data_IF_517444017679
#
_entry.id   IF_517444017679
#
_cell.length_a   1.000
_cell.length_b   1.000
_cell.length_c   1.000
_cell.angle_alpha   90.00
_cell.angle_beta   90.00
_cell.angle_gamma   90.00
#
_symmetry.space_group_name_H-M   'P 1'
#
loop_
_entity.id
_entity.type
_entity.pdbx_description
1 polymer ?
#
# COMPACT_ATOMS: atom_id res chain seq x y z
N UNK A 1 13.85 -23.64 -4.11
CA UNK A 1 14.38 -21.82 -3.99
C UNK A 1 14.32 -21.06 -3.26
N UNK A 2 12.71 -20.49 -2.75
CA UNK A 2 12.44 -19.41 -2.20
C UNK A 2 12.66 -19.96 -0.64
N UNK A 3 12.35 -20.88 -0.29
CA UNK A 3 13.08 -21.88 0.83
C UNK A 3 13.97 -21.61 1.23
N UNK A 4 14.72 -22.80 0.61
CA UNK A 4 16.32 -22.17 1.01
C UNK A 4 17.10 -20.83 1.24
N UNK A 5 16.40 -19.85 0.20
CA UNK A 5 17.27 -18.71 0.37
C UNK A 5 16.65 -18.30 2.02
N UNK A 6 15.16 -18.53 1.96
CA UNK A 6 14.78 -17.72 3.55
C UNK A 6 15.25 -18.43 4.71
N UNK A 7 15.31 -19.18 4.38
CA UNK A 7 16.40 -20.54 5.27
C UNK A 7 17.87 -19.79 6.11
N UNK A 8 18.68 -19.25 4.93
CA UNK A 8 19.65 -18.90 5.20
C UNK A 8 19.87 -17.39 5.44
N UNK A 9 18.38 -16.66 4.87
CA UNK A 9 18.76 -15.52 5.47
C UNK A 9 18.16 -15.24 6.99
N UNK A 10 17.05 -16.27 7.38
CA UNK A 10 16.83 -16.60 8.74
C UNK A 10 18.19 -16.70 9.31
N UNK A 11 19.27 -17.57 9.05
CA UNK A 11 20.14 -18.43 9.59
C UNK A 11 21.13 -17.24 10.01
N UNK A 12 21.45 -16.24 8.90
CA UNK A 12 21.97 -14.93 8.63
C UNK A 12 22.05 -13.96 9.87
N UNK A 13 20.50 -13.92 9.98
CA UNK A 13 20.02 -12.62 10.76
C UNK A 13 20.13 -13.67 12.53
N UNK A 14 19.67 -14.54 12.76
CA UNK A 14 19.83 -15.03 14.10
C UNK A 14 21.01 -15.35 14.11
N UNK A 15 22.45 -15.69 13.17
CA UNK A 15 23.53 -15.96 14.02
C UNK A 15 24.17 -14.31 14.30
N UNK A 16 23.67 -13.66 13.55
CA UNK A 16 24.46 -11.92 13.83
C UNK A 16 23.73 -11.78 14.95
N UNK A 17 22.29 -11.79 15.74
CA UNK A 17 21.72 -11.55 16.41
C UNK A 17 22.34 -12.07 17.66
N UNK A 18 22.89 -13.10 17.45
CA UNK A 18 23.41 -14.61 18.97
C UNK A 18 25.09 -13.89 19.06
N UNK A 19 25.33 -13.64 17.90
CA UNK A 19 26.76 -13.29 18.07
C UNK A 19 27.08 -11.84 18.69
N UNK A 20 25.98 -10.59 18.32
CA UNK A 20 26.04 -9.20 18.54
C UNK A 20 25.62 -9.08 20.31
N UNK A 21 24.00 -10.26 20.36
CA UNK A 21 23.54 -10.08 21.56
C UNK A 21 24.65 -10.76 22.77
N UNK A 22 25.36 -11.88 22.68
CA UNK A 22 26.65 -12.38 23.69
C UNK A 22 27.48 -11.32 24.13
N UNK A 23 27.37 -10.10 23.67
CA UNK A 23 28.64 -9.04 24.08
C UNK A 23 27.84 -7.89 24.94
N UNK A 24 26.65 -7.72 25.10
CA UNK A 24 25.63 -7.36 26.37
C UNK A 24 25.60 -8.13 27.51
N UNK A 25 25.90 -7.31 28.29
CA UNK A 25 25.56 -8.30 29.62
C UNK A 25 24.90 -7.12 31.06
N UNK A 26 24.93 -5.69 30.85
CA UNK A 26 24.68 -4.91 31.07
C UNK A 26 23.34 -4.62 31.27
N UNK A 27 22.39 -3.87 32.02
CA UNK A 27 21.14 -3.40 32.01
C UNK A 27 21.02 -2.13 30.69
N UNK A 28 21.87 -1.45 30.86
CA UNK A 28 22.31 -0.15 30.20
C UNK A 28 22.61 -0.51 28.73
N UNK A 29 23.33 -1.58 28.31
CA UNK A 29 23.69 -2.43 27.21
C UNK A 29 22.51 -2.91 26.58
N UNK A 30 21.56 -3.72 27.63
CA UNK A 30 20.47 -3.97 27.18
C UNK A 30 19.56 -3.07 26.56
N UNK A 31 19.10 -2.19 27.23
CA UNK A 31 18.28 -0.93 26.98
C UNK A 31 18.42 0.73 26.38
N UNK A 32 20.14 0.58 25.80
CA UNK A 32 20.74 1.70 25.13
C UNK A 32 21.75 1.46 24.51
N UNK A 33 21.84 0.41 24.49
CA UNK A 33 23.61 -0.03 23.21
C UNK A 33 24.38 0.63 24.31
N UNK A 34 24.92 1.36 25.33
CA UNK A 34 25.18 1.97 26.47
C UNK A 34 26.32 3.38 25.26
N UNK A 35 25.37 4.15 24.66
CA UNK A 35 25.34 5.13 23.29
C UNK A 35 26.79 5.24 22.25
N UNK A 36 26.69 3.34 22.42
CA UNK A 36 28.27 3.68 21.03
C UNK A 36 27.59 3.41 19.83
N UNK A 37 26.33 3.37 19.61
CA UNK A 37 25.96 2.64 18.22
C UNK A 37 25.85 4.34 17.13
N UNK A 38 26.55 4.30 16.02
CA UNK A 38 26.47 5.32 15.37
C UNK A 38 25.38 5.83 14.57
N UNK A 39 25.02 7.29 14.99
CA UNK A 39 24.20 7.89 14.69
C UNK A 39 23.18 7.15 12.93
N UNK A 40 24.38 6.48 11.89
CA UNK A 40 23.85 6.62 10.91
C UNK A 40 23.09 5.00 10.40
N UNK A 41 23.47 4.67 11.78
CA UNK A 41 23.45 2.94 11.94
C UNK A 41 22.28 3.16 12.18
N UNK A 42 22.09 3.87 13.68
CA UNK A 42 20.56 3.91 14.40
C UNK A 42 19.82 4.64 13.20
N UNK A 43 19.96 5.59 12.53
CA UNK A 43 19.20 6.29 11.93
C UNK A 43 18.73 5.00 10.89
N UNK A 44 19.44 4.43 10.05
CA UNK A 44 19.09 3.35 9.35
C UNK A 44 18.20 2.23 9.78
N UNK A 45 18.33 1.93 10.97
CA UNK A 45 17.87 0.71 11.43
C UNK A 45 16.02 1.33 11.99
N UNK A 46 15.86 2.83 12.60
CA UNK A 46 14.27 3.06 12.38
C UNK A 46 14.44 3.36 11.18
N UNK A 47 14.95 4.17 10.29
CA UNK A 47 14.45 3.83 9.14
C UNK A 47 13.43 2.60 8.79
N UNK A 48 14.38 1.56 8.92
CA UNK A 48 13.59 0.29 8.28
C UNK A 48 12.60 -0.35 8.96
N UNK A 49 12.54 0.09 10.71
CA UNK A 49 11.35 -0.32 11.09
C UNK A 49 10.32 0.68 10.98
N UNK A 50 10.39 1.56 10.58
CA UNK A 50 9.23 2.77 10.26
C UNK A 50 8.49 2.26 8.94
N UNK A 51 9.47 1.64 7.94
CA UNK A 51 8.93 1.17 6.87
C UNK A 51 8.62 -0.64 6.67
N UNK A 52 8.21 -0.81 8.21
CA UNK A 52 7.57 -1.77 8.24
C UNK A 52 6.07 -2.51 7.33
N UNK A 53 6.39 -4.07 7.38
CA UNK A 53 5.42 -4.72 6.77
C UNK A 53 3.82 -4.22 6.95
N UNK A 54 3.31 -3.20 7.46
CA UNK A 54 2.28 -2.05 7.55
C UNK A 54 2.70 -1.43 7.07
N UNK A 55 3.39 -0.20 6.58
CA UNK A 55 3.64 0.93 6.25
C UNK A 55 4.09 0.55 4.65
N UNK A 56 4.55 -0.48 4.58
CA UNK A 56 5.16 -0.86 3.10
C UNK A 56 4.22 -1.42 2.32
N UNK A 57 3.14 -2.84 2.68
CA UNK A 57 1.83 -3.34 1.96
C UNK A 57 0.58 -2.25 2.55
N UNK A 58 0.44 -1.34 3.59
CA UNK A 58 -0.61 -0.37 3.81
C UNK A 58 -0.17 0.33 2.86
N UNK A 59 0.66 1.01 2.86
CA UNK A 59 0.87 2.43 2.23
C UNK A 59 0.40 1.83 0.71
N UNK A 60 1.08 1.22 -0.08
CA UNK A 60 1.20 0.51 -1.81
C UNK A 60 -0.18 0.16 -2.26
N UNK A 61 -0.92 -0.84 -1.31
CA UNK A 61 -2.56 -1.15 -1.19
C UNK A 61 -3.22 0.02 -0.86
N UNK A 62 -3.46 1.10 -0.24
CA UNK A 62 -4.17 2.26 -0.70
C UNK A 62 -3.37 2.56 -1.49
N UNK A 63 -2.39 3.38 -2.12
CA UNK A 63 -2.03 3.85 -3.22
C UNK A 63 -2.50 2.80 -4.88
N UNK A 64 -2.89 1.84 -4.33
CA UNK A 64 -2.97 1.08 -5.74
C UNK A 64 -4.83 0.78 -5.81
N UNK A 65 -5.52 1.12 -4.40
CA UNK A 65 -6.92 0.90 -4.36
C UNK A 65 -7.10 2.69 -4.79
N UNK A 66 -7.07 3.59 -4.16
CA UNK A 66 -7.52 5.43 -4.13
C UNK A 66 -5.91 6.33 -5.01
N UNK A 67 -5.33 5.67 -5.51
CA UNK A 67 -4.78 6.29 -6.31
C UNK A 67 -3.23 7.38 -5.95
N UNK A 68 -3.40 8.79 -6.27
CA UNK A 68 -2.64 9.49 -6.30
C UNK A 68 -2.79 10.19 -4.55
N UNK A 69 -4.13 10.18 -4.23
CA UNK A 69 -4.76 10.56 -3.05
C UNK A 69 -4.17 9.45 -1.86
N UNK A 70 -4.10 8.33 -2.29
CA UNK A 70 -3.34 7.39 -1.40
C UNK A 70 -1.54 7.53 -0.83
N UNK A 71 -1.21 8.58 -1.75
CA UNK A 71 0.28 9.10 -1.63
C UNK A 71 0.13 10.15 -0.90
N UNK A 72 -0.49 11.03 -0.57
CA UNK A 72 -0.59 11.77 -0.53
C UNK A 72 -1.05 12.02 1.21
N UNK A 73 -1.29 10.51 1.74
CA UNK A 73 -1.25 10.36 3.42
C UNK A 73 -0.20 9.74 3.83
N UNK A 74 1.17 9.60 3.02
CA UNK A 74 1.91 8.85 3.10
C UNK A 74 2.77 10.28 3.42
N UNK A 75 2.80 11.62 2.67
CA UNK A 75 3.55 12.94 3.26
C UNK A 75 3.08 13.04 4.99
N UNK A 76 1.79 12.86 5.26
CA UNK A 76 1.25 12.92 6.64
C UNK A 76 1.79 11.75 7.70
N UNK A 77 2.17 10.58 7.05
CA UNK A 77 2.92 9.46 8.09
C UNK A 77 4.43 10.02 8.29
N UNK A 78 5.11 10.44 7.28
CA UNK A 78 6.56 11.03 7.57
C UNK A 78 6.90 12.18 8.20
N UNK A 79 6.01 13.23 7.69
CA UNK A 79 5.51 14.84 8.92
C UNK A 79 5.78 14.18 10.19
N UNK A 80 4.98 13.29 10.57
CA UNK A 80 4.22 12.74 12.01
C UNK A 80 5.45 12.74 12.47
N UNK A 81 6.39 12.29 12.02
CA UNK A 81 7.83 11.26 12.83
C UNK A 81 8.70 12.28 12.98
N UNK A 82 8.38 13.31 12.74
CA UNK A 82 9.46 14.74 12.76
C UNK A 82 8.69 15.32 14.05
N UNK A 83 7.73 15.50 13.97
CA UNK A 83 6.67 16.13 15.38
C UNK A 83 6.98 14.89 16.48
N UNK A 84 7.26 14.16 15.92
CA UNK A 84 7.39 12.78 17.42
C UNK A 84 8.99 12.85 17.53
N UNK A 85 9.64 12.75 17.15
CA UNK A 85 11.04 13.47 17.38
C UNK A 85 11.34 14.63 18.07
N UNK A 86 10.84 15.68 17.73
CA UNK A 86 10.91 16.97 18.58
C UNK A 86 10.33 16.92 20.01
N UNK A 87 8.80 16.75 19.95
CA UNK A 87 7.84 16.47 20.70
C UNK A 87 7.94 15.76 21.85
N UNK A 88 8.33 14.23 21.82
CA UNK A 88 8.06 13.30 22.42
C UNK A 88 9.93 12.68 22.46
N UNK A 89 11.19 13.21 22.03
CA UNK A 89 12.07 12.04 21.84
C UNK A 89 13.31 12.81 22.62
N UNK A 90 13.14 13.89 22.07
CA UNK A 90 13.96 14.94 22.92
C UNK A 90 13.92 15.53 24.16
N UNK A 91 12.34 15.50 24.74
CA UNK A 91 12.16 15.44 26.37
C UNK A 91 12.65 14.02 27.12
N UNK A 92 12.03 13.39 26.43
CA UNK A 92 12.77 11.66 26.97
C UNK A 92 14.50 11.90 27.43
N UNK A 93 14.83 12.06 26.07
CA UNK A 93 16.54 12.39 26.03
C UNK A 93 16.55 12.85 27.68
N UNK A 94 16.21 14.04 27.47
CA UNK A 94 16.52 14.97 28.63
C UNK A 94 16.08 14.44 30.07
N UNK A 95 15.20 13.51 30.28
CA UNK A 95 14.85 12.72 31.09
C UNK A 95 15.37 12.11 31.66
N UNK A 96 16.43 10.97 30.66
CA UNK A 96 17.36 9.94 31.42
C UNK A 96 16.65 8.93 31.52
N UNK A 97 15.41 8.85 31.26
CA UNK A 97 14.81 7.49 31.50
C UNK A 97 14.92 6.84 29.96
N UNK A 98 14.52 5.31 30.18
CA UNK A 98 14.89 4.37 29.01
C UNK A 98 13.30 4.26 29.29
N UNK A 99 12.32 4.10 29.49
CA UNK A 99 11.11 3.86 28.90
C UNK A 99 9.65 5.08 29.09
N UNK A 100 8.59 5.30 28.41
CA UNK A 100 7.49 6.10 28.22
C UNK A 100 7.19 5.83 29.65
N UNK A 101 6.73 4.86 30.61
CA UNK A 101 6.20 4.84 31.75
C UNK A 101 6.88 5.61 32.36
N UNK A 102 8.42 5.33 32.71
CA UNK A 102 9.22 6.22 33.39
C UNK A 102 9.34 7.29 33.48
N UNK A 103 9.20 7.72 31.79
CA UNK A 103 9.13 9.41 32.10
C UNK A 103 8.01 9.85 32.57
N UNK A 104 6.66 9.48 31.84
CA UNK A 104 5.19 9.73 32.33
C UNK A 104 5.33 10.14 33.65
N UNK A 105 5.88 9.56 34.37
CA UNK A 105 5.78 8.87 36.26
C UNK A 105 7.09 9.47 36.72
N UNK A 106 7.87 9.76 35.73
CA UNK A 106 9.30 10.74 36.57
C UNK A 106 8.90 12.05 37.57
N UNK A 107 7.36 12.54 37.13
CA UNK A 107 6.93 14.06 38.22
C UNK A 107 5.90 13.66 39.24
N UNK A 108 5.31 12.42 38.77
CA UNK A 108 3.97 12.05 39.82
C UNK A 108 4.38 10.95 40.80
N UNK A 109 5.44 10.23 40.57
CA UNK A 109 5.88 9.05 41.49
C UNK A 109 4.54 8.51 42.19
N UNK A 110 3.46 7.79 41.17
CA UNK A 110 2.09 7.04 41.51
C UNK A 110 2.25 6.01 40.74
N UNK A 111 1.60 4.97 41.34
CA UNK A 111 1.75 3.54 41.01
C UNK A 111 0.54 3.77 40.06
N UNK A 112 -0.59 3.74 40.09
CA UNK A 112 -1.58 4.05 39.18
C UNK A 112 -1.19 4.75 37.39
N UNK A 113 -0.61 5.77 37.70
CA UNK A 113 0.19 6.45 36.49
C UNK A 113 0.65 4.97 35.84
N UNK A 114 1.64 4.76 36.65
CA UNK A 114 2.44 3.42 35.69
C UNK A 114 1.82 2.56 35.62
N UNK A 115 0.93 1.55 36.35
CA UNK A 115 -0.15 0.79 35.63
C UNK A 115 -1.12 1.14 34.01
N UNK A 116 -1.87 2.48 34.23
CA UNK A 116 -2.78 3.32 33.54
C UNK A 116 -1.18 3.04 32.13
N UNK A 117 -0.31 3.95 32.19
CA UNK A 117 0.70 3.72 31.29
C UNK A 117 1.25 2.46 30.36
N UNK A 118 1.48 1.36 31.70
CA UNK A 118 1.94 0.03 31.34
C UNK A 118 0.52 -0.40 30.39
N UNK A 119 -0.48 -0.18 30.86
CA UNK A 119 -1.61 -1.20 29.92
C UNK A 119 -2.08 -0.58 28.31
N UNK A 120 -2.24 1.19 29.08
CA UNK A 120 -2.12 2.01 27.43
C UNK A 120 -1.06 1.05 26.36
N UNK A 121 0.18 1.17 26.76
CA UNK A 121 1.74 0.90 25.87
C UNK A 121 1.38 -0.64 25.80
N UNK A 122 0.84 -1.27 26.27
CA UNK A 122 0.25 -2.78 26.06
C UNK A 122 -0.88 -2.76 24.59
N UNK A 123 -1.51 -2.36 25.23
CA UNK A 123 -3.14 -2.66 24.11
C UNK A 123 -2.39 -1.71 22.63
N UNK A 124 -1.76 -0.34 22.85
CA UNK A 124 -1.12 0.22 21.56
C UNK A 124 -0.24 -0.91 20.93
N UNK A 125 0.57 -1.60 21.34
CA UNK A 125 1.20 -2.30 21.11
C UNK A 125 0.80 -3.76 20.61
N UNK A 126 -0.10 -4.18 21.08
CA UNK A 126 -1.24 -5.49 20.51
C UNK A 126 -1.84 -5.19 19.20
N UNK A 127 -1.97 -3.59 19.14
CA UNK A 127 -2.76 -3.07 18.36
C UNK A 127 -1.97 -3.16 16.99
N UNK A 128 -1.02 -2.66 17.35
CA UNK A 128 0.20 -2.81 16.15
C UNK A 128 0.73 -4.10 15.44
N UNK A 129 1.08 -5.19 16.20
CA UNK A 129 1.37 -6.51 16.39
C UNK A 129 0.54 -7.13 15.00
N UNK A 130 -0.89 -6.94 15.26
CA UNK A 130 -1.59 -7.72 14.41
C UNK A 130 -1.76 -6.94 12.74
N UNK A 131 -1.43 -6.35 12.24
CA UNK A 131 -1.24 -5.69 10.86
C UNK A 131 0.15 -6.34 10.51
N UNK A 132 1.06 -6.79 11.73
CA UNK A 132 2.43 -7.02 11.23
C UNK A 132 2.23 -8.25 10.90
N UNK A 133 1.36 -9.41 11.72
CA UNK A 133 1.85 -10.97 11.54
C UNK A 133 0.47 -11.02 10.25
N UNK A 134 -0.28 -9.99 10.13
CA UNK A 134 -1.15 -10.42 8.71
C UNK A 134 -0.10 -10.55 7.72
N UNK A 135 0.81 -9.04 7.29
CA UNK A 135 1.69 -8.62 6.71
C UNK A 135 2.59 -10.33 6.21
N UNK A 136 3.19 -10.74 7.30
CA UNK A 136 3.97 -11.76 7.56
C UNK A 136 3.02 -12.95 6.87
N UNK A 137 1.87 -13.60 7.72
CA UNK A 137 1.11 -14.41 6.92
C UNK A 137 0.81 -14.42 5.59
N UNK A 138 0.60 -13.45 4.90
CA UNK A 138 0.25 -12.97 3.01
C UNK A 138 1.02 -12.87 2.57
N UNK A 139 2.68 -12.63 2.73
CA UNK A 139 3.97 -12.40 1.90
C UNK A 139 4.33 -14.22 2.19
N UNK A 140 4.17 -14.76 3.50
CA UNK A 140 4.29 -16.40 3.39
C UNK A 140 3.34 -17.56 2.38
N UNK A 141 2.32 -17.37 2.35
CA UNK A 141 1.54 -18.17 1.45
C UNK A 141 2.09 -18.50 0.40
N UNK A 142 2.66 -17.15 -0.75
CA UNK A 142 2.91 -17.09 -1.90
C UNK A 142 4.35 -17.18 -1.96
N UNK A 143 5.10 -17.41 -1.33
CA UNK A 143 6.44 -17.37 -0.88
C UNK A 143 6.83 -18.78 -0.89
N UNK A 144 6.35 -19.70 0.30
CA UNK A 144 6.50 -20.56 0.67
C UNK A 144 5.83 -21.75 0.54
N UNK A 145 4.33 -21.47 -0.41
CA UNK A 145 3.58 -22.47 -0.51
C UNK A 145 2.42 -22.99 0.92
N UNK A 146 3.18 -22.47 1.38
CA UNK A 146 2.30 -22.83 3.25
C UNK A 146 1.24 -22.04 3.43
N UNK A 147 0.32 -22.89 4.12
CA UNK A 147 -1.20 -22.33 5.07
C UNK A 147 -1.00 -20.94 5.73
N UNK A 148 -1.79 -20.14 5.48
CA UNK A 148 -1.47 -18.25 6.22
C UNK A 148 -1.17 -18.89 7.73
N UNK A 149 -2.31 -19.49 8.41
CA UNK A 149 -1.60 -19.81 9.97
C UNK A 149 -0.33 -20.33 10.11
N UNK A 150 0.54 -21.35 9.61
CA UNK A 150 1.61 -21.56 9.54
C UNK A 150 2.76 -20.69 9.66
N UNK A 151 2.68 -20.03 8.44
CA UNK A 151 3.37 -18.75 8.38
C UNK A 151 3.39 -18.19 9.46
N UNK A 152 2.51 -17.34 9.91
CA UNK A 152 2.11 -16.72 11.55
C UNK A 152 2.52 -17.02 12.04
N UNK A 153 2.19 -18.14 12.62
CA UNK A 153 3.25 -19.25 13.58
C UNK A 153 4.71 -18.91 13.44
N UNK A 154 5.22 -19.40 12.48
CA UNK A 154 6.75 -19.70 12.23
C UNK A 154 7.34 -18.08 12.40
N UNK A 155 7.31 -17.12 11.84
CA UNK A 155 7.44 -15.81 11.46
C UNK A 155 7.63 -15.33 12.80
N UNK A 156 6.12 -15.24 13.61
CA UNK A 156 5.92 -15.19 15.29
C UNK A 156 7.22 -15.95 16.00
N UNK A 157 7.35 -17.16 15.94
CA UNK A 157 7.95 -17.94 16.60
C UNK A 157 9.51 -17.21 16.82
N UNK A 158 9.74 -16.95 15.57
CA UNK A 158 11.64 -16.48 14.93
C UNK A 158 11.29 -15.18 15.43
N UNK A 159 10.13 -13.94 15.21
CA UNK A 159 10.98 -13.14 16.46
C UNK A 159 10.80 -12.97 17.49
N UNK A 160 9.54 -13.71 18.25
CA UNK A 160 9.80 -14.19 19.66
C UNK A 160 11.48 -14.18 19.85
N UNK A 161 11.91 -15.48 19.22
CA UNK A 161 13.55 -16.15 19.33
C UNK A 161 14.24 -14.80 19.01
N UNK A 162 14.29 -14.11 18.27
CA UNK A 162 15.13 -13.30 17.88
C UNK A 162 14.99 -12.00 19.52
N UNK A 163 13.75 -11.29 19.49
CA UNK A 163 13.70 -10.33 20.55
C UNK A 163 14.36 -10.69 21.52
N UNK A 164 13.34 -11.68 22.55
CA UNK A 164 14.24 -12.53 23.45
C UNK A 164 15.41 -12.78 23.97
N UNK A 165 16.01 -12.99 22.78
CA UNK A 165 17.80 -13.24 22.88
C UNK A 165 18.56 -12.02 22.67
N UNK A 166 18.06 -11.49 21.79
CA UNK A 166 19.08 -9.88 21.84
C UNK A 166 18.83 -9.15 22.64
N UNK A 167 20.01 -7.85 23.17
CA UNK A 167 19.61 -6.99 23.88
C UNK A 167 19.68 -5.58 22.39
N UNK A 168 19.47 -4.60 23.16
CA UNK A 168 19.01 -3.57 21.79
C UNK A 168 20.28 -3.24 20.81
N UNK A 169 21.62 -3.49 21.69
CA UNK A 169 22.68 -3.45 20.26
C UNK A 169 22.18 -4.37 19.59
N UNK A 170 22.34 -5.80 19.63
CA UNK A 170 21.84 -6.41 18.76
C UNK A 170 20.59 -6.41 17.59
N UNK A 171 19.68 -5.64 18.17
CA UNK A 171 18.29 -5.23 17.91
C UNK A 171 18.65 -4.13 16.51
N UNK A 172 19.37 -3.35 16.60
CA UNK A 172 19.58 -2.74 16.13
C UNK A 172 20.75 -2.46 14.86
N UNK A 173 21.74 -3.62 15.30
CA UNK A 173 22.06 -4.28 13.78
C UNK A 173 21.73 -5.10 12.85
N UNK A 174 20.68 -5.68 13.33
CA UNK A 174 19.84 -6.27 13.10
C UNK A 174 18.34 -5.95 11.97
N UNK A 175 18.34 -5.01 12.58
CA UNK A 175 17.13 -3.46 11.74
C UNK A 175 18.45 -2.74 11.25
N UNK A 176 19.23 -2.41 10.90
CA UNK A 176 20.37 -1.80 10.05
C UNK A 176 20.31 -2.45 8.81
N UNK A 177 20.51 -4.05 9.11
CA UNK A 177 20.43 -4.84 8.19
C UNK A 177 19.27 -4.51 7.03
N UNK A 178 18.27 -4.94 7.91
CA UNK A 178 16.56 -5.41 7.58
C UNK A 178 16.35 -4.20 6.77
N UNK A 179 16.67 -2.53 7.18
CA UNK A 179 16.46 -1.15 6.79
C UNK A 179 17.36 -0.92 5.37
N UNK A 180 18.37 -1.13 5.64
CA UNK A 180 19.40 -1.44 4.15
C UNK A 180 19.28 -1.96 3.10
N UNK A 181 18.95 -3.09 3.47
CA UNK A 181 18.02 -4.15 2.43
C UNK A 181 16.87 -3.64 1.48
N UNK A 182 16.03 -3.47 2.67
CA UNK A 182 14.98 -2.42 2.35
C UNK A 182 15.18 -1.71 1.03
N UNK A 183 15.46 -0.65 2.10
CA UNK A 183 16.06 0.97 0.74
C UNK A 183 16.78 0.23 -0.60
N UNK A 184 17.99 -0.68 -0.62
CA UNK A 184 18.51 -1.07 -1.58
C UNK A 184 17.38 -1.58 -2.87
N UNK A 185 16.80 -2.94 -1.96
CA UNK A 185 16.09 -3.83 -2.90
C UNK A 185 14.65 -2.74 -3.49
N UNK A 186 14.22 -1.64 -2.97
CA UNK A 186 13.30 -0.72 -3.16
C UNK A 186 13.44 0.52 -4.30
N UNK A 187 15.01 0.74 -4.17
CA UNK A 187 15.78 1.34 -5.10
C UNK A 187 15.89 0.63 -6.51
N UNK A 188 16.03 -0.47 -6.48
CA UNK A 188 16.75 -1.29 -7.71
C UNK A 188 15.44 -1.79 -8.05
N UNK A 189 14.20 -2.02 -7.85
CA UNK A 189 12.82 -1.93 -8.59
C UNK A 189 12.26 -0.58 -8.72
N UNK A 190 12.37 0.73 -8.38
CA UNK A 190 12.37 1.63 -8.73
C UNK A 190 13.24 2.03 -10.11
N UNK A 191 14.28 1.90 -10.17
CA UNK A 191 15.41 2.19 -11.26
C UNK A 191 14.99 0.87 -12.63
N UNK A 192 15.04 -0.45 -12.19
CA UNK A 192 14.19 -1.33 -13.44
C UNK A 192 12.47 -0.81 -13.55
N UNK A 193 12.13 -0.54 -12.97
CA UNK A 193 10.44 0.07 -13.29
C UNK A 193 10.92 1.31 -14.13
N UNK A 194 11.82 2.61 -13.97
CA UNK A 194 12.22 3.60 -15.05
C UNK A 194 12.81 2.68 -15.94
N UNK A 195 13.36 2.24 -16.13
CA UNK A 195 14.44 1.83 -17.15
C UNK A 195 13.61 0.85 -18.11
N UNK A 196 12.24 -0.16 -17.47
CA UNK A 196 11.51 -0.44 -18.27
C UNK A 196 10.53 0.46 -18.90
N UNK A 197 10.15 1.54 -18.95
CA UNK A 197 9.47 2.79 -19.17
C UNK A 197 8.35 2.69 -18.58
N UNK A 198 7.66 4.07 -18.25
CA UNK A 198 6.25 3.88 -17.74
C UNK A 198 5.33 3.99 -18.67
N UNK A 199 4.78 2.66 -18.70
CA UNK A 199 3.71 2.32 -19.46
C UNK A 199 2.36 2.50 -18.91
N UNK A 200 0.99 3.22 -19.19
CA UNK A 200 -0.10 2.93 -18.92
C UNK A 200 -0.95 1.80 -19.32
N UNK A 201 -0.29 0.92 -20.57
CA UNK A 201 -1.12 -0.34 -21.22
C UNK A 201 -0.63 -1.06 -20.35
N UNK A 202 -1.30 -2.44 -19.69
CA UNK A 202 -1.02 -3.69 -19.13
C UNK A 202 -0.03 -4.58 -19.76
N UNK A 203 0.98 -4.18 -19.70
CA UNK A 203 2.38 -4.97 -20.74
C UNK A 203 2.99 -6.34 -19.79
N UNK A 204 2.27 -6.63 -19.02
CA UNK A 204 2.55 -7.68 -17.98
C UNK A 204 3.24 -8.83 -18.48
N UNK A 205 4.24 -9.46 -19.43
CA UNK A 205 4.83 -10.66 -19.74
C UNK A 205 4.74 -11.37 -18.57
N UNK A 206 3.95 -12.70 -18.71
CA UNK A 206 4.27 -13.84 -17.68
C UNK A 206 5.29 -14.23 -18.85
N UNK A 207 6.39 -15.07 -18.12
CA UNK A 207 7.25 -15.52 -19.08
C UNK A 207 7.12 -17.12 -19.39
N UNK A 208 6.56 -17.23 -20.64
CA UNK A 208 5.89 -18.71 -20.96
C UNK A 208 4.25 -18.68 -21.74
N UNK A 209 3.96 -17.46 -21.59
CA UNK A 209 2.51 -17.13 -21.85
C UNK A 209 2.84 -15.81 -22.99
N UNK A 210 2.18 -15.76 -24.27
CA UNK A 210 1.75 -14.78 -24.92
C UNK A 210 0.63 -13.47 -24.81
N UNK A 211 0.90 -13.19 -23.50
CA UNK A 211 -0.20 -12.11 -22.73
C UNK A 211 -1.47 -13.01 -23.15
N UNK A 212 -2.37 -12.22 -22.11
CA UNK A 212 -2.55 -10.69 -21.61
C UNK A 212 -3.87 -11.51 -20.33
N UNK A 213 -3.44 -11.10 -19.32
CA UNK A 213 -4.83 -10.89 -18.46
C UNK A 213 -5.82 -9.90 -19.00
N UNK A 214 -6.78 -9.69 -19.80
CA UNK A 214 -7.84 -9.60 -20.13
C UNK A 214 -8.03 -8.04 -19.83
N UNK A 215 -7.38 -6.87 -20.64
CA UNK A 215 -8.03 -5.46 -20.30
C UNK A 215 -8.69 -4.89 -20.82
N UNK A 216 -9.93 -4.18 -20.71
CA UNK A 216 -10.53 -3.68 -21.54
C UNK A 216 -10.04 -2.41 -21.62
N UNK A 217 -10.67 -1.87 -23.20
CA UNK A 217 -10.21 -0.47 -23.23
C UNK A 217 -11.50 0.07 -23.58
N UNK A 218 -11.82 1.16 -22.53
CA UNK A 218 -13.37 1.61 -22.83
C UNK A 218 -13.42 2.50 -24.57
N UNK A 219 -14.38 1.55 -24.67
CA UNK A 219 -14.78 1.93 -26.09
C UNK A 219 -15.28 4.12 -26.49
N UNK A 220 -14.41 4.69 -27.59
CA UNK A 220 -14.64 5.76 -27.97
C UNK A 220 -16.15 5.91 -29.12
N UNK A 221 -16.90 6.39 -29.02
CA UNK A 221 -18.47 7.08 -29.89
C UNK A 221 -17.29 8.06 -30.73
N UNK A 222 -16.48 8.48 -31.39
CA UNK A 222 -16.46 9.92 -32.39
C UNK A 222 -18.28 10.23 -32.58
N UNK A 223 -18.26 11.34 -32.17
CA UNK A 223 -19.53 12.11 -32.14
C UNK A 223 -19.82 13.61 -33.04
N UNK A 224 -20.51 13.86 -33.27
CA UNK A 224 -21.22 15.53 -34.43
C UNK A 224 -22.39 16.18 -33.73
N UNK A 225 -21.84 17.34 -33.35
CA UNK A 225 -22.97 18.39 -33.33
C UNK A 225 -23.96 18.29 -34.99
N UNK A 226 -25.08 17.56 -34.55
CA UNK A 226 -26.40 18.09 -35.90
C UNK A 226 -27.53 19.04 -35.41
N UNK A 227 -27.43 20.12 -35.73
CA UNK A 227 -28.62 20.72 -35.28
C UNK A 227 -28.26 20.99 -33.88
N UNK A 228 -27.42 21.09 -32.88
CA UNK A 228 -27.41 21.37 -31.52
C UNK A 228 -27.69 20.57 -30.42
N UNK A 229 -27.38 19.22 -31.12
CA UNK A 229 -27.69 18.11 -30.60
C UNK A 229 -26.65 17.17 -31.18
N UNK A 230 -25.48 16.87 -30.34
CA UNK A 230 -24.57 15.62 -30.12
C UNK A 230 -24.77 14.01 -30.38
N UNK A 231 -24.77 13.77 -31.18
CA UNK A 231 -25.10 12.42 -31.93
C UNK A 231 -23.91 11.81 -32.41
N UNK A 232 -23.44 10.48 -32.26
CA UNK A 232 -22.66 9.06 -32.63
C UNK A 232 -22.50 9.36 -34.38
N UNK A 233 -21.60 9.33 -34.43
CA UNK A 233 -21.27 9.51 -36.37
C UNK A 233 -21.90 8.25 -36.39
N UNK A 234 -21.70 6.98 -36.04
CA UNK A 234 -22.29 5.43 -36.07
C UNK A 234 -23.39 5.40 -35.78
N UNK A 235 -24.11 5.48 -37.32
CA UNK A 235 -26.04 5.28 -37.03
C UNK A 235 -26.26 4.39 -36.69
N UNK A 236 -25.68 3.05 -35.85
CA UNK A 236 -26.61 2.09 -35.58
C UNK A 236 -26.41 2.78 -34.26
N UNK A 237 -25.88 3.20 -33.65
CA UNK A 237 -26.25 3.96 -31.87
C UNK A 237 -27.04 5.61 -32.17
N UNK A 238 -28.26 4.98 -31.46
CA UNK A 238 -28.93 6.04 -30.98
C UNK A 238 -29.28 6.88 -29.88
N UNK A 239 -29.33 7.99 -29.85
CA UNK A 239 -29.59 8.73 -28.30
C UNK A 239 -30.81 8.40 -27.95
N UNK A 240 -31.17 8.20 -26.48
CA UNK A 240 -32.45 8.08 -26.01
C UNK A 240 -32.60 9.11 -24.99
N UNK A 241 -31.64 9.33 -24.28
CA UNK A 241 -32.19 9.91 -23.44
C UNK A 241 -30.72 10.91 -22.90
N UNK A 242 -31.09 12.25 -22.03
CA UNK A 242 -29.78 12.96 -21.26
C UNK A 242 -29.85 12.82 -20.14
N UNK A 243 -28.82 12.61 -19.63
CA UNK A 243 -28.93 12.83 -17.72
C UNK A 243 -27.60 13.59 -17.88
N UNK A 244 -28.16 14.95 -16.72
CA UNK A 244 -26.61 15.72 -16.43
C UNK A 244 -26.59 15.15 -14.51
N UNK A 245 -25.06 14.81 -14.27
CA UNK A 245 -24.27 14.05 -13.08
C UNK A 245 -24.61 15.69 -12.35
N UNK A 246 -25.22 15.73 -11.09
CA UNK A 246 -24.48 16.57 -10.16
C UNK A 246 -22.88 16.97 -9.50
N UNK A 247 -22.49 16.27 -9.67
CA UNK A 247 -21.28 15.78 -9.46
C UNK A 247 -20.40 14.38 -9.92
N UNK A 248 -19.52 14.31 -10.36
CA UNK A 248 -18.94 15.21 -11.28
C UNK A 248 -20.20 16.05 -11.94
N UNK A 249 -19.75 17.23 -12.68
CA UNK A 249 -20.80 18.08 -13.94
C UNK A 249 -20.81 17.04 -15.22
N UNK A 250 -20.94 16.61 -15.44
CA UNK A 250 -21.02 15.22 -16.06
C UNK A 250 -22.41 14.94 -16.84
N UNK A 251 -22.14 15.21 -18.07
CA UNK A 251 -23.02 14.82 -19.52
C UNK A 251 -23.61 13.82 -19.30
N UNK A 252 -24.41 12.60 -19.27
CA UNK A 252 -24.25 11.18 -19.82
C UNK A 252 -25.45 11.55 -21.13
N UNK A 253 -25.47 10.57 -22.17
CA UNK A 253 -26.18 10.39 -22.79
C UNK A 253 -26.43 8.89 -22.86
N UNK A 254 -27.98 8.22 -22.80
CA UNK A 254 -28.19 6.85 -23.32
C UNK A 254 -28.21 6.55 -24.53
N UNK A 255 -27.23 5.68 -25.12
CA UNK A 255 -27.40 5.39 -26.41
C UNK A 255 -27.81 4.23 -26.43
N UNK A 256 -29.04 3.73 -27.37
CA UNK A 256 -29.25 2.13 -27.80
C UNK A 256 -28.47 1.95 -28.98
N UNK A 257 -28.66 0.25 -29.04
CA UNK A 257 -28.22 -0.12 -29.92
C UNK A 257 -28.57 -2.02 -29.78
N UNK A 258 -28.64 -2.18 -30.62
CA UNK A 258 -29.39 -3.75 -30.64
C UNK A 258 -30.19 -4.48 -29.51
N UNK A 259 -31.32 -3.44 -29.25
CA UNK A 259 -32.16 -3.68 -27.90
C UNK A 259 -31.18 -3.65 -26.67
N UNK A 260 -30.13 -3.22 -26.80
CA UNK A 260 -29.36 -2.67 -25.51
C UNK A 260 -29.28 -1.50 -24.83
N UNK A 261 -29.54 -0.81 -24.27
CA UNK A 261 -29.64 0.61 -23.53
C UNK A 261 -28.40 0.48 -22.83
N UNK A 262 -27.49 1.68 -23.08
CA UNK A 262 -26.37 1.90 -22.44
C UNK A 262 -25.97 3.48 -22.09
N UNK A 263 -25.36 3.92 -21.32
CA UNK A 263 -24.88 4.84 -20.27
C UNK A 263 -23.72 5.16 -20.66
N UNK A 264 -23.33 6.54 -21.63
CA UNK A 264 -21.84 6.77 -22.11
C UNK A 264 -21.59 8.30 -21.85
N UNK A 265 -20.39 9.09 -21.40
CA UNK A 265 -20.03 10.00 -21.10
C UNK A 265 -19.69 10.81 -21.83
N UNK A 266 -20.40 11.82 -22.52
CA UNK A 266 -20.32 12.93 -22.76
C UNK A 266 -18.81 13.83 -22.88
N UNK A 267 -17.89 13.65 -23.37
CA UNK A 267 -16.67 14.38 -23.39
C UNK A 267 -16.37 15.10 -24.43
N UNK A 268 -16.12 16.79 -24.20
CA UNK A 268 -15.86 17.51 -24.83
C UNK A 268 -14.67 17.92 -25.33
N UNK A 269 -13.57 17.48 -26.18
CA UNK A 269 -12.42 18.17 -26.35
C UNK A 269 -12.02 19.32 -26.61
N UNK A 270 -10.85 20.14 -25.95
CA UNK A 270 -10.62 21.55 -26.54
C UNK A 270 -10.75 22.04 -28.09
N UNK A 271 -10.40 20.91 -28.98
CA UNK A 271 -10.54 21.16 -30.17
C UNK A 271 -12.01 21.32 -30.90
N UNK A 272 -12.62 21.50 -29.86
CA UNK A 272 -14.26 21.44 -30.57
C UNK A 272 -14.92 19.87 -30.93
N UNK A 273 -14.34 18.99 -30.70
CA UNK A 273 -14.43 17.58 -31.18
C UNK A 273 -15.25 17.24 -29.73
N UNK A 274 -16.17 16.34 -30.15
CA UNK A 274 -17.18 15.45 -29.34
C UNK A 274 -16.94 13.96 -29.24
N UNK A 275 -16.47 13.08 -28.11
CA UNK A 275 -16.53 11.90 -27.92
C UNK A 275 -17.43 11.41 -27.13
N UNK A 276 -18.14 10.12 -26.72
CA UNK A 276 -18.78 9.21 -26.11
C UNK A 276 -18.05 8.55 -25.54
N UNK A 277 -17.34 8.46 -24.45
CA UNK A 277 -16.93 7.72 -23.57
C UNK A 277 -17.53 6.30 -23.10
N UNK A 278 -17.27 4.96 -23.10
CA UNK A 278 -18.16 4.09 -22.69
C UNK A 278 -17.65 4.26 -21.19
N UNK A 279 -19.03 4.48 -20.38
CA UNK A 279 -19.25 4.04 -18.91
C UNK A 279 -19.51 2.49 -18.38
N UNK A 280 -19.35 2.55 -17.11
CA UNK A 280 -19.73 1.20 -16.67
C UNK A 280 -20.99 1.30 -15.65
N UNK A 281 -22.07 0.89 -15.37
CA UNK A 281 -23.21 1.36 -14.72
C UNK A 281 -23.96 -0.26 -13.98
N UNK A 282 -24.15 0.05 -13.05
CA UNK A 282 -25.24 -1.02 -12.44
C UNK A 282 -26.73 -0.56 -12.14
N UNK A 283 -27.90 -1.76 -12.77
CA UNK A 283 -29.00 -1.44 -12.23
C UNK A 283 -29.71 -2.44 -11.17
N UNK A 284 -29.73 -2.16 -10.34
CA UNK A 284 -30.80 -3.03 -9.68
C UNK A 284 -32.91 -2.59 -9.67
N UNK A 285 -33.27 -3.98 -10.37
CA UNK A 285 -34.85 -3.42 -10.64
C UNK A 285 -35.38 -3.86 -8.91
N UNK A 286 -36.56 -3.57 -9.04
CA UNK A 286 -37.51 -3.68 -7.44
C UNK A 286 -38.02 -5.06 -7.35
N UNK A 287 -37.08 -6.20 -8.17
CA UNK A 287 -37.63 -7.87 -7.83
C UNK A 287 -36.10 -7.91 -7.13
N UNK A 288 -35.07 -7.10 -7.05
CA UNK A 288 -33.73 -7.34 -6.65
C UNK A 288 -32.76 -7.96 -7.96
N UNK A 289 -33.16 -8.00 -9.34
CA UNK A 289 -32.57 -8.63 -9.97
C UNK A 289 -31.30 -7.73 -10.61
N UNK A 290 -29.87 -8.08 -10.85
CA UNK A 290 -28.98 -6.74 -11.36
C UNK A 290 -28.54 -7.17 -12.50
N UNK A 291 -28.61 -6.19 -13.30
CA UNK A 291 -28.01 -5.34 -14.49
C UNK A 291 -26.91 -4.74 -14.77
N UNK A 292 -25.76 -5.23 -15.31
CA UNK A 292 -24.94 -4.74 -15.37
C UNK A 292 -24.44 -4.30 -16.92
N UNK A 293 -24.51 -3.07 -17.38
CA UNK A 293 -24.28 -2.33 -18.87
C UNK A 293 -25.11 -2.67 -19.42
N UNK A 294 -26.22 -2.39 -18.95
CA UNK A 294 -27.52 -3.10 -20.22
C UNK A 294 -27.81 -5.00 -20.42
N UNK A 295 -27.33 -5.64 -19.68
CA UNK A 295 -27.25 -6.85 -19.38
C UNK A 295 -27.44 -7.88 -18.17
N UNK A 296 -28.31 -8.84 -17.69
CA UNK A 296 -28.15 -9.30 -16.42
C UNK A 296 -26.98 -9.60 -16.55
N UNK A 297 -26.57 -9.79 -14.95
CA UNK A 297 -25.31 -9.76 -14.67
C UNK A 297 -24.69 -11.26 -14.65
N UNK A 298 -23.43 -11.36 -15.04
CA UNK A 298 -22.58 -12.39 -14.93
C UNK A 298 -21.01 -12.20 -15.03
N UNK A 299 -20.90 -13.76 -14.51
CA UNK A 299 -19.16 -13.65 -14.48
C UNK A 299 -18.29 -12.83 -15.89
N UNK A 300 -19.15 -12.63 -16.96
CA UNK A 300 -18.37 -12.40 -18.26
C UNK A 300 -18.70 -10.26 -17.89
N UNK A 301 -19.64 -9.88 -17.41
CA UNK A 301 -20.18 -8.24 -17.15
C UNK A 301 -19.72 -7.96 -16.04
N UNK A 302 -18.67 -8.08 -15.86
CA UNK A 302 -18.60 -7.81 -13.63
C UNK A 302 -18.27 -6.33 -14.28
N UNK A 303 -18.62 -5.18 -13.05
CA UNK A 303 -17.91 -3.82 -13.12
C UNK A 303 -16.45 -4.07 -12.99
N UNK A 304 -15.50 -3.18 -13.83
CA UNK A 304 -14.11 -3.27 -14.05
C UNK A 304 -13.52 -2.04 -12.74
N UNK A 305 -12.53 -2.16 -11.86
CA UNK A 305 -11.65 -1.32 -11.22
C UNK A 305 -11.08 -0.10 -12.41
N UNK A 306 -11.28 0.71 -12.64
CA UNK A 306 -10.87 1.87 -13.31
C UNK A 306 -9.71 2.01 -12.65
N UNK A 307 -8.27 2.10 -12.88
CA UNK A 307 -7.08 2.35 -12.38
C UNK A 307 -6.69 3.73 -11.99
N UNK A 308 -6.59 4.69 -11.02
CA UNK A 308 -6.10 6.12 -11.02
C UNK A 308 -5.48 6.75 -12.41
N UNK A 309 -4.92 5.93 -13.25
CA UNK A 309 -3.85 6.68 -13.87
C UNK A 309 -3.80 6.26 -15.58
N UNK A 310 -5.18 6.96 -15.86
CA UNK A 310 -5.13 6.94 -17.61
C UNK A 310 -4.46 7.22 -18.54
N UNK A 311 -3.88 8.29 -17.81
CA UNK A 311 -2.97 8.72 -19.15
C UNK A 311 -1.23 9.41 -18.31
N UNK A 312 -0.36 9.56 -18.50
CA UNK A 312 1.15 9.84 -17.88
C UNK A 312 1.06 11.56 -19.36
N UNK A 313 0.56 12.47 -18.55
CA UNK A 313 1.07 14.07 -19.29
C UNK A 313 2.69 14.12 -19.57
N UNK A 314 3.16 13.88 -20.73
CA UNK A 314 4.41 13.99 -21.23
C UNK A 314 5.12 12.86 -21.72
N UNK A 315 4.20 12.08 -22.50
CA UNK A 315 4.72 11.22 -24.01
C UNK A 315 5.68 11.28 -24.70
N UNK A 316 6.90 12.75 -24.34
CA UNK A 316 8.34 12.58 -25.03
C UNK A 316 9.53 12.45 -24.08
N UNK A 317 9.43 11.50 -23.57
CA UNK A 317 11.30 11.38 -23.08
C UNK A 317 12.23 11.03 -24.46
N UNK A 318 13.44 10.86 -25.05
CA UNK A 318 13.48 11.17 -25.81
C UNK A 318 14.01 9.76 -27.16
#
# INVERSE_FOLDING_TARGET
MAITVFLIFVGVVLGLSFYLGRRTKSSSGYYAAGGSIHWSVNGIAFAGDYLSAASFLGICGMIATVGYDGFLYSIGYLAGWIVALFIVAEPMKRLGKYTFTDALDAKFDSRGIKLAAAISTLIVSICYLIPQMVGAGVLVEPLLGMPYAVGVIIVGAIVITIVATAGMTSTTYVQFLKGAMLIIFSLALVVAVCLRGLSTMPDQLVPGQDNKIPFHVPLKLEAVDREGSVVPTDASWQVVEWQESKAPKAILAKLAKDNKNSWWLLNASKDGSFEFLETQWETVDLAGVKSINGAPASTQNQLRYEGNLEAIQGRTGP
#
